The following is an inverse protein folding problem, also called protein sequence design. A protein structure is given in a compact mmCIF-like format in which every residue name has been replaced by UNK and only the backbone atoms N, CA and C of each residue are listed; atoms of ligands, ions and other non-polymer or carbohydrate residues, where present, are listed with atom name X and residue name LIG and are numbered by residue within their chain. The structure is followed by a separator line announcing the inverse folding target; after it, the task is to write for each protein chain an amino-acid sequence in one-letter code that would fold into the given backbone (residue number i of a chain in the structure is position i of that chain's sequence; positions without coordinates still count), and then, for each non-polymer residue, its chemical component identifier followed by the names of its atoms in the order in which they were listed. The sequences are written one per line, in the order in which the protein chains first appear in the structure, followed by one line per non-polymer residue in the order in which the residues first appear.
data_IF_467412564270
#
_entry.id   IF_467412564270
#
_cell.length_a   1.000
_cell.length_b   1.000
_cell.length_c   1.000
_cell.angle_alpha   90.00
_cell.angle_beta   90.00
_cell.angle_gamma   90.00
#
_symmetry.space_group_name_H-M   'P 1'
#
loop_
_entity.id
_entity.type
_entity.pdbx_description
1 polymer ?
#
# COMPACT_ATOMS: atom_id res chain seq x y z
N UNK A 1 -13.40 -1.91 -17.21
CA UNK A 1 -13.89 -3.30 -16.77
C UNK A 1 -12.38 -3.94 -15.67
N UNK A 2 -10.98 -4.16 -16.77
CA UNK A 2 -9.85 -4.47 -16.63
C UNK A 2 -9.11 -4.14 -15.38
N UNK A 3 -8.98 -2.48 -15.27
CA UNK A 3 -7.95 -1.80 -14.70
C UNK A 3 -8.99 -2.24 -12.70
N UNK A 4 -10.39 -1.58 -12.95
CA UNK A 4 -10.98 -1.83 -11.48
C UNK A 4 -11.03 -2.84 -10.65
N UNK A 5 -10.83 -4.20 -11.45
CA UNK A 5 -10.97 -5.86 -11.22
C UNK A 5 -8.90 -5.93 -10.90
N UNK A 6 -8.44 -5.36 -11.41
CA UNK A 6 -7.02 -5.53 -11.07
C UNK A 6 -6.66 -4.71 -9.82
N UNK A 7 -7.17 -3.31 -10.08
CA UNK A 7 -7.17 -2.61 -8.45
C UNK A 7 -7.74 -3.98 -7.22
N UNK A 8 -8.92 -4.13 -7.23
CA UNK A 8 -9.54 -5.17 -6.39
C UNK A 8 -9.06 -6.36 -5.93
N UNK A 9 -8.38 -6.60 -7.20
CA UNK A 9 -7.59 -8.14 -6.91
C UNK A 9 -6.01 -7.54 -6.21
N UNK A 10 -5.19 -6.57 -6.39
CA UNK A 10 -4.37 -6.10 -6.01
C UNK A 10 -4.65 -5.81 -4.55
N UNK A 11 -5.38 -5.10 -4.09
CA UNK A 11 -5.97 -4.67 -2.80
C UNK A 11 -6.39 -6.17 -2.09
N UNK A 12 -7.11 -7.35 -2.45
CA UNK A 12 -7.01 -8.26 -1.81
C UNK A 12 -5.93 -8.92 -1.50
N UNK A 13 -5.08 -8.77 -2.44
CA UNK A 13 -3.58 -9.45 -2.06
C UNK A 13 -3.15 -8.43 -0.89
N UNK A 14 -2.78 -7.64 -0.87
CA UNK A 14 -2.68 -6.58 0.27
C UNK A 14 -3.17 -6.75 1.62
N UNK A 15 -4.47 -7.33 1.54
CA UNK A 15 -5.22 -7.78 2.65
C UNK A 15 -4.42 -9.31 3.26
N UNK A 16 -3.94 -9.82 2.68
CA UNK A 16 -3.98 -11.37 2.22
C UNK A 16 -2.72 -11.07 2.94
N UNK A 17 -1.76 -10.17 2.39
CA UNK A 17 -0.34 -9.87 2.80
C UNK A 17 0.10 -9.62 3.96
N UNK A 18 -1.02 -8.98 4.52
CA UNK A 18 -1.36 -8.08 6.22
C UNK A 18 -1.51 -9.11 7.01
N UNK A 19 -2.40 -10.55 6.83
CA UNK A 19 -2.90 -11.13 7.32
C UNK A 19 -1.78 -12.94 7.65
N UNK A 20 -1.03 -12.93 6.89
CA UNK A 20 0.35 -13.57 7.39
C UNK A 20 0.89 -12.84 7.83
N UNK A 21 1.28 -11.74 8.61
CA UNK A 21 1.87 -11.02 9.53
C UNK A 21 1.37 -11.21 10.65
N UNK A 22 0.10 -11.58 10.85
CA UNK A 22 -1.00 -11.62 12.23
C UNK A 22 -0.36 -12.83 13.20
N UNK A 23 0.71 -13.11 13.05
CA UNK A 23 1.64 -14.00 13.90
C UNK A 23 1.98 -13.65 15.62
N UNK A 24 2.49 -12.53 15.47
CA UNK A 24 2.68 -11.53 16.52
C UNK A 24 2.43 -9.93 16.63
N UNK A 25 1.95 -9.48 17.48
CA UNK A 25 2.06 -7.96 17.55
C UNK A 25 2.82 -7.09 16.93
N UNK A 26 4.15 -7.42 17.80
CA UNK A 26 5.59 -6.70 16.87
C UNK A 26 5.11 -6.81 15.65
N UNK A 27 5.08 -8.16 15.04
CA UNK A 27 5.97 -8.30 14.02
C UNK A 27 4.85 -7.85 12.95
N UNK A 28 2.98 -8.25 13.46
CA UNK A 28 2.27 -7.59 12.78
C UNK A 28 2.64 -5.89 13.08
N UNK A 29 2.47 -5.25 13.41
CA UNK A 29 3.66 -3.69 13.09
C UNK A 29 4.38 -2.85 12.11
N UNK A 30 5.07 -4.09 12.46
CA UNK A 30 6.20 -3.45 11.21
C UNK A 30 6.48 -4.52 9.99
N UNK A 31 5.61 -5.69 9.78
CA UNK A 31 5.84 -5.89 8.69
C UNK A 31 4.55 -6.35 8.13
N UNK A 32 3.49 -6.12 8.05
CA UNK A 32 2.10 -5.87 7.52
C UNK A 32 2.16 -5.25 6.73
N UNK A 33 2.59 -3.97 6.48
CA UNK A 33 2.50 -3.02 5.84
C UNK A 33 3.86 -3.32 4.28
N UNK A 34 4.58 -4.06 5.00
CA UNK A 34 6.54 -4.89 3.59
C UNK A 34 5.11 -5.81 3.28
N UNK A 35 4.65 -6.78 3.94
CA UNK A 35 4.47 -7.97 2.92
C UNK A 35 3.10 -7.89 2.29
N UNK A 36 2.25 -7.04 2.84
CA UNK A 36 1.19 -6.68 1.74
C UNK A 36 1.87 -5.57 0.00
N UNK A 37 2.47 -4.95 0.75
CA UNK A 37 2.95 -4.05 -0.47
C UNK A 37 4.39 -4.91 -1.53
N UNK A 38 4.42 -5.94 -0.36
CA UNK A 38 5.62 -7.06 -1.43
C UNK A 38 4.24 -7.70 -2.55
N UNK A 39 3.68 -8.61 -1.96
CA UNK A 39 3.07 -9.40 -2.62
C UNK A 39 1.89 -8.84 -3.80
N UNK A 40 1.61 -7.66 -3.55
CA UNK A 40 0.75 -6.88 -4.28
C UNK A 40 1.83 -6.09 -5.58
N UNK A 41 2.65 -5.68 -5.77
CA UNK A 41 3.69 -5.12 -6.41
C UNK A 41 4.24 -5.77 -7.74
N UNK A 42 3.11 -7.34 -8.07
CA UNK A 42 3.43 -7.97 -9.59
C UNK A 42 2.20 -7.57 -9.46
N UNK A 43 0.84 -7.38 -9.46
CA UNK A 43 -0.47 -7.19 -9.78
C UNK A 43 -0.69 -5.83 -10.18
N UNK A 44 0.03 -4.63 -9.36
CA UNK A 44 0.15 -3.03 -9.66
C UNK A 44 1.00 -3.35 -10.84
N UNK A 45 1.83 -3.61 -10.85
CA UNK A 45 2.70 -3.51 -12.27
C UNK A 45 2.25 -4.19 -14.07
N UNK A 46 1.73 -5.16 -13.35
CA UNK A 46 0.91 -5.79 -14.28
C UNK A 46 -0.25 -4.84 -14.90
N UNK A 47 -1.34 -4.05 -13.67
CA UNK A 47 -1.92 -3.40 -14.32
C UNK A 47 -1.69 -2.33 -14.76
N UNK A 48 -0.51 -1.52 -14.50
CA UNK A 48 0.08 -0.36 -15.60
C UNK A 48 0.17 -0.83 -16.85
N UNK A 49 0.70 -1.74 -17.03
CA UNK A 49 1.33 -2.36 -18.03
C UNK A 49 0.17 -2.52 -18.95
N UNK A 50 -0.63 -3.23 -18.18
CA UNK A 50 -1.99 -3.68 -19.26
C UNK A 50 -2.62 -2.73 -19.91
N UNK A 51 -2.95 -1.55 -18.54
CA UNK A 51 -3.99 -0.85 -18.62
C UNK A 51 -3.47 0.77 -19.67
N UNK A 52 -2.04 0.76 -19.97
CA UNK A 52 -1.51 1.88 -20.07
C UNK A 52 -1.66 2.97 -20.31
N UNK A 53 -3.27 3.65 -19.57
CA UNK A 53 -3.94 5.10 -19.42
C UNK A 53 -3.39 5.82 -18.08
N UNK A 54 -2.83 6.79 -18.76
CA UNK A 54 -3.20 7.71 -17.27
C UNK A 54 -4.80 7.79 -16.66
N UNK A 55 -3.92 8.04 -15.19
CA UNK A 55 -5.52 7.55 -13.85
C UNK A 55 -5.27 6.21 -13.81
N UNK A 56 -4.41 5.58 -14.25
CA UNK A 56 -4.39 4.00 -13.50
C UNK A 56 -4.24 3.42 -12.26
N UNK A 57 -3.21 5.06 -11.61
CA UNK A 57 -3.44 4.52 -10.28
C UNK A 57 -3.81 5.05 -9.25
N UNK A 58 -4.71 6.43 -9.60
CA UNK A 58 -5.61 7.50 -9.24
C UNK A 58 -6.58 6.21 -9.36
N UNK A 59 -7.43 5.53 -10.02
CA UNK A 59 -8.09 4.77 -10.14
C UNK A 59 -8.06 3.45 -8.84
N UNK A 60 -6.81 2.99 -8.84
CA UNK A 60 -6.24 1.90 -7.87
C UNK A 60 -6.26 2.85 -6.46
N UNK A 61 -6.06 3.84 -6.20
CA UNK A 61 -5.66 4.60 -5.17
C UNK A 61 -7.40 4.77 -4.46
N UNK A 62 -7.88 5.06 -5.56
CA UNK A 62 -9.47 5.25 -4.97
C UNK A 62 -10.40 4.16 -4.50
N UNK A 63 -10.23 3.07 -5.50
CA UNK A 63 -10.72 1.65 -4.95
C UNK A 63 -10.11 1.38 -3.69
N UNK A 64 -8.67 1.34 -4.07
CA UNK A 64 -8.20 0.95 -2.37
C UNK A 64 -8.98 1.85 -1.01
N UNK A 65 -9.11 3.37 -1.10
CA UNK A 65 -9.40 3.99 -0.54
C UNK A 65 -10.97 3.65 0.48
N UNK A 66 -11.58 3.54 -0.60
CA UNK A 66 -13.31 3.12 -0.66
C UNK A 66 -13.36 1.54 -0.03
N UNK A 67 -12.19 0.60 -0.45
CA UNK A 67 -11.75 -0.81 0.32
C UNK A 67 -11.26 -0.81 2.14
N UNK A 68 -10.93 0.22 2.25
CA UNK A 68 -10.25 0.78 3.53
C UNK A 68 -11.46 1.29 4.49
N UNK A 69 -12.20 2.22 3.88
CA UNK A 69 -13.04 2.94 4.31
C UNK A 69 -14.41 1.62 5.12
N UNK A 70 -14.65 0.80 3.94
CA UNK A 70 -15.71 -0.07 4.46
C UNK A 70 -15.23 -1.11 5.71
N UNK A 71 -13.56 -1.02 5.86
CA UNK A 71 -12.91 -1.76 7.16
C UNK A 71 -12.67 -1.29 8.31
N UNK A 72 -13.74 0.30 8.39
CA UNK A 72 -13.72 0.98 9.69
C UNK A 72 -12.45 2.13 9.20
N UNK A 73 -11.49 2.40 8.50
CA UNK A 73 -11.13 3.72 8.47
C UNK A 73 -11.50 4.94 8.36
N UNK A 74 -11.13 5.84 8.62
CA UNK A 74 -11.65 7.36 8.60
C UNK A 74 -11.70 7.83 7.17
N UNK A 75 -13.03 8.21 6.89
CA UNK A 75 -13.43 8.89 5.75
C UNK A 75 -11.90 10.00 5.04
N UNK A 76 -11.88 10.31 6.20
CA UNK A 76 -10.55 11.10 5.96
C UNK A 76 -9.43 10.66 4.76
N UNK A 77 -9.16 9.60 5.36
CA UNK A 77 -8.36 8.75 4.32
C UNK A 77 -8.46 8.93 2.87
N UNK A 78 -9.95 8.48 2.25
CA UNK A 78 -10.49 9.08 0.87
C UNK A 78 -9.52 10.62 0.17
N UNK A 79 -10.04 11.91 0.09
CA UNK A 79 -8.95 12.54 -0.62
C UNK A 79 -7.54 12.34 -0.26
N UNK A 80 -7.05 11.87 0.64
CA UNK A 80 -5.66 11.60 0.69
C UNK A 80 -4.98 10.99 -0.08
N UNK A 81 -5.81 9.54 -0.14
CA UNK A 81 -5.31 8.32 -1.30
C UNK A 81 -5.58 9.05 -3.22
N UNK A 82 -6.84 9.68 -3.02
CA UNK A 82 -7.44 9.87 -4.24
C UNK A 82 -6.21 11.04 -5.20
N UNK A 83 -5.64 12.21 -4.05
CA UNK A 83 -4.93 13.26 -4.24
C UNK A 83 -3.22 12.52 -4.23
N UNK A 84 -3.21 11.61 -3.59
CA UNK A 84 -1.98 10.59 -3.54
C UNK A 84 -1.24 9.84 -4.95
N UNK A 85 -2.63 9.39 -5.52
CA UNK A 85 -2.86 8.62 -7.00
C UNK A 85 -3.01 9.53 -8.10
N UNK A 86 -3.40 10.42 -7.87
CA UNK A 86 -3.29 11.47 -8.68
C UNK A 86 -1.77 12.30 -8.86
N UNK A 87 -0.89 12.53 -8.02
CA UNK A 87 0.07 12.91 -7.82
C UNK A 87 1.18 11.95 -8.59
N UNK A 88 0.93 10.45 -7.98
CA UNK A 88 1.33 9.65 -8.63
C UNK A 88 1.57 9.15 -10.13
N UNK A 89 -0.09 9.35 -10.56
CA UNK A 89 -0.50 9.81 -12.19
C UNK A 89 0.65 10.83 -12.57
N UNK A 90 0.63 11.63 -12.11
CA UNK A 90 1.21 13.00 -13.06
C UNK A 90 2.50 13.00 -12.78
N UNK A 91 3.34 12.52 -11.31
CA UNK A 91 4.39 12.76 -11.48
C UNK A 91 5.86 11.35 -12.43
N UNK A 92 4.68 10.03 -11.94
CA UNK A 92 5.82 8.78 -12.50
C UNK A 92 5.36 8.43 -14.31
N UNK A 93 3.62 9.08 -14.36
CA UNK A 93 3.21 7.57 -15.08
C UNK A 93 2.22 9.19 -16.51
N UNK A 94 2.86 9.62 -16.36
CA UNK A 94 2.47 11.11 -17.07
C UNK A 94 2.42 10.61 -18.99
N UNK A 95 3.56 9.93 -19.55
CA UNK A 95 3.74 9.49 -20.32
C UNK A 95 3.65 7.98 -20.75
N UNK A 96 3.03 7.56 -22.23
CA UNK A 96 2.80 6.20 -22.60
C UNK A 96 4.61 5.35 -22.53
N UNK A 97 5.34 5.94 -22.65
CA UNK A 97 6.68 5.56 -22.84
C UNK A 97 7.01 4.90 -20.78
N UNK A 98 7.04 5.92 -20.16
CA UNK A 98 6.91 5.94 -18.60
C UNK A 98 6.02 4.62 -18.20
N UNK A 99 4.85 5.07 -18.52
CA UNK A 99 3.85 3.67 -18.52
C UNK A 99 4.40 2.35 -18.59
N UNK A 100 4.94 2.20 -19.56
CA UNK A 100 5.92 1.26 -20.40
C UNK A 100 6.90 0.54 -19.66
N UNK A 101 7.44 1.09 -18.99
CA UNK A 101 9.02 1.49 -18.10
C UNK A 101 8.67 0.79 -16.83
N UNK A 102 9.23 -0.48 -16.66
CA UNK A 102 9.29 -1.16 -15.68
C UNK A 102 10.17 -0.05 -14.19
N UNK A 103 10.81 0.80 -14.47
CA UNK A 103 11.39 1.66 -13.62
C UNK A 103 10.69 2.77 -12.70
N UNK A 104 9.88 3.36 -13.78
CA UNK A 104 8.54 4.39 -13.70
C UNK A 104 7.08 3.98 -12.84
N UNK A 105 7.39 2.76 -13.61
CA UNK A 105 5.68 1.41 -12.76
C UNK A 105 6.81 1.29 -11.16
N UNK A 106 8.03 1.02 -11.13
CA UNK A 106 8.56 0.76 -9.52
C UNK A 106 8.50 2.31 -8.75
N UNK A 107 8.80 3.41 -9.42
CA UNK A 107 8.65 4.60 -8.70
C UNK A 107 7.69 4.50 -7.99
N UNK A 108 6.53 4.97 -8.98
CA UNK A 108 5.01 4.82 -8.71
C UNK A 108 4.58 3.90 -7.71
N UNK A 109 4.84 2.55 -7.58
CA UNK A 109 4.94 1.48 -6.20
C UNK A 109 5.56 1.75 -5.01
N UNK A 110 6.79 2.51 -5.24
CA UNK A 110 7.45 3.32 -4.18
C UNK A 110 7.34 3.84 -3.13
N UNK A 111 6.48 4.77 -4.15
CA UNK A 111 6.16 6.51 -3.85
C UNK A 111 4.37 5.78 -3.27
N UNK A 112 3.87 5.12 -3.73
CA UNK A 112 2.74 4.55 -3.28
C UNK A 112 2.93 3.74 -1.71
N UNK A 113 3.92 2.70 -1.81
CA UNK A 113 4.27 2.60 -0.88
C UNK A 113 4.62 2.90 0.68
N UNK A 114 5.22 4.50 0.18
CA UNK A 114 5.38 5.45 1.49
C UNK A 114 3.80 6.33 1.70
N UNK A 115 3.32 6.26 1.06
CA UNK A 115 1.53 7.11 0.81
C UNK A 115 0.91 6.25 1.62
N UNK A 116 0.96 4.84 1.66
CA UNK A 116 0.15 4.18 2.20
C UNK A 116 0.73 3.76 3.54
N UNK A 117 1.84 3.42 3.97
CA UNK A 117 2.17 4.00 5.59
C UNK A 117 1.91 4.94 5.67
N UNK A 118 2.19 6.05 5.40
CA UNK A 118 2.35 7.93 5.98
C UNK A 118 0.21 7.94 6.34
N UNK A 119 -0.35 7.55 5.08
CA UNK A 119 -1.86 7.17 5.89
C UNK A 119 -2.26 6.52 6.77
N UNK A 120 -1.75 5.53 7.33
CA UNK A 120 -1.74 4.36 8.70
C UNK A 120 -1.39 6.04 9.55
N UNK A 121 -0.84 7.26 9.28
CA UNK A 121 0.36 7.82 10.53
C UNK A 121 -1.13 9.06 10.41
N UNK A 122 -1.91 9.47 9.36
CA UNK A 122 -2.48 10.35 9.47
C UNK A 122 -3.63 10.60 10.65
N UNK A 123 -4.53 9.32 10.79
CA UNK A 123 -4.93 8.96 12.36
C UNK A 123 -4.76 9.38 13.43
N UNK A 124 -3.13 9.24 13.61
CA UNK A 124 -2.26 9.40 14.53
C UNK A 124 -2.03 10.67 14.90
N UNK A 125 -1.12 11.50 13.86
CA UNK A 125 -0.69 12.75 14.25
C UNK A 125 -2.16 13.97 14.54
N UNK A 126 -2.86 13.15 14.80
CA UNK A 126 -4.74 14.67 15.01
C UNK A 126 -4.42 14.16 16.66
N UNK A 127 -4.92 12.97 17.48
CA UNK A 127 -5.71 12.48 18.40
C UNK A 127 -4.97 11.67 18.58
N UNK A 128 -3.57 11.13 18.56
CA UNK A 128 -3.27 9.45 19.26
C UNK A 128 -3.58 8.90 20.25
N UNK A 129 -4.49 9.62 21.09
CA UNK A 129 -5.26 9.25 22.63
C UNK A 129 -6.48 8.82 22.40
N UNK A 130 -7.42 9.61 21.46
CA UNK A 130 -8.87 9.46 21.29
C UNK A 130 -8.81 8.44 20.10
N UNK A 131 -7.50 8.21 19.45
CA UNK A 131 -8.00 7.09 18.07
C UNK A 131 -7.71 5.72 18.87
N UNK A 132 -6.71 5.76 20.25
CA UNK A 132 -6.43 4.49 20.91
C UNK A 132 -7.51 4.18 21.72
N UNK A 133 -7.90 5.17 22.65
CA UNK A 133 -9.50 4.51 23.69
C UNK A 133 -10.35 4.20 22.69
N UNK A 134 -10.77 4.99 21.29
CA UNK A 134 -12.49 4.54 20.99
C UNK A 134 -11.88 3.26 20.14
N UNK A 135 -10.33 2.72 19.62
CA UNK A 135 -10.18 1.57 18.85
C UNK A 135 -10.48 0.51 20.27
N UNK A 136 -9.79 0.67 21.25
CA UNK A 136 -9.64 -0.04 22.68
C UNK A 136 -11.26 -0.50 22.94
N UNK A 137 -11.76 0.32 23.11
CA UNK A 137 -13.57 0.55 23.09
C UNK A 137 -14.22 -0.05 22.44
N UNK A 138 -14.49 -0.12 21.19
CA UNK A 138 -14.68 -0.53 19.60
C UNK A 138 -14.44 -2.07 19.00
N UNK A 139 -12.92 -1.91 19.79
CA UNK A 139 -12.34 -3.16 19.08
C UNK A 139 -12.15 -4.52 20.07
N UNK A 140 -11.83 -4.02 21.40
CA UNK A 140 -11.78 -5.08 22.52
C UNK A 140 -10.28 -5.08 22.83
N UNK A 141 -9.29 -4.15 22.04
CA UNK A 141 -8.14 -4.84 22.16
C UNK A 141 -7.43 -4.99 23.52
N UNK A 142 -6.40 -5.86 24.12
CA UNK A 142 -6.05 -5.57 25.10
C UNK A 142 -4.99 -4.63 24.92
N UNK A 143 -4.14 -3.84 26.58
CA UNK A 143 -3.72 -2.78 26.84
C UNK A 143 -1.76 -3.31 26.75
N UNK A 144 -1.80 -4.41 25.47
CA UNK A 144 -0.66 -4.87 25.42
C UNK A 144 -0.04 -4.52 23.94
N UNK A 145 -1.66 -4.33 23.16
CA UNK A 145 -1.76 -3.90 21.38
C UNK A 145 -0.92 -2.56 22.03
N UNK A 146 -2.10 -1.34 22.73
CA UNK A 146 -1.44 0.40 22.82
C UNK A 146 -0.32 -0.02 23.42
N UNK A 147 0.85 -0.56 24.14
CA UNK A 147 1.91 -0.52 24.58
C UNK A 147 2.49 -0.54 23.55
N UNK A 148 2.73 -1.67 23.25
CA UNK A 148 3.48 -2.20 22.10
C UNK A 148 3.33 -1.14 20.75
N UNK A 149 2.23 -0.80 20.71
CA UNK A 149 1.51 0.66 19.71
C UNK A 149 2.85 1.68 20.24
N UNK A 150 2.39 2.07 21.20
CA UNK A 150 3.23 3.72 21.38
C UNK A 150 4.26 3.43 21.86
N UNK A 151 5.49 2.03 21.53
CA UNK A 151 6.65 1.99 21.90
C UNK A 151 7.36 1.91 20.30
N UNK A 152 6.38 1.87 19.49
CA UNK A 152 7.00 2.00 17.77
C UNK A 152 6.42 2.95 16.92
N UNK A 153 5.01 3.47 16.98
CA UNK A 153 4.68 4.76 16.78
C UNK A 153 4.65 5.96 17.32
N UNK A 154 4.79 6.27 19.11
CA UNK A 154 5.60 6.73 19.68
C UNK A 154 7.15 7.49 19.62
N UNK A 155 7.56 7.25 18.64
CA UNK A 155 9.52 6.94 18.43
C UNK A 155 9.05 7.53 16.45
N UNK A 156 9.17 9.02 16.43
CA UNK A 156 9.33 9.54 15.24
C UNK A 156 10.55 8.35 14.36
N UNK A 157 11.72 8.01 14.95
CA UNK A 157 12.91 7.68 14.66
C UNK A 157 12.46 6.05 14.13
N UNK A 158 11.11 5.46 15.04
CA UNK A 158 10.34 4.12 14.54
C UNK A 158 9.67 4.27 13.59
N UNK A 159 8.91 4.87 13.13
CA UNK A 159 7.94 5.51 12.14
C UNK A 159 8.68 5.68 10.92
N UNK A 160 9.82 6.70 11.19
CA UNK A 160 10.91 6.69 9.61
C UNK A 160 11.56 5.78 9.33
N UNK A 161 11.89 4.68 10.04
CA UNK A 161 12.44 3.28 10.28
C UNK A 161 11.81 2.06 9.46
N UNK A 162 10.22 2.00 10.12
CA UNK A 162 9.08 1.46 9.12
C UNK A 162 8.95 1.74 7.47
N UNK A 163 8.89 3.34 7.61
CA UNK A 163 8.34 3.98 6.45
C UNK A 163 9.55 3.27 5.74
N UNK A 164 10.96 3.46 5.85
CA UNK A 164 12.20 2.88 5.04
C UNK A 164 12.38 1.54 4.85
N UNK A 165 12.12 0.87 5.54
CA UNK A 165 11.84 -0.43 5.29
C UNK A 165 10.76 -1.24 4.39
N UNK A 166 9.40 -0.40 4.78
CA UNK A 166 8.47 -0.64 3.95
C UNK A 166 8.57 -0.18 2.41
N UNK A 167 9.31 1.11 1.99
CA UNK A 167 9.93 1.19 1.00
C UNK A 167 10.45 0.54 0.12
N UNK A 168 11.60 0.06 1.04
CA UNK A 168 12.45 -0.88 0.32
C UNK A 168 12.15 -2.19 0.08
N UNK A 169 10.93 -2.90 1.43
CA UNK A 169 10.21 -4.36 0.66
C UNK A 169 9.51 -3.86 -0.41
N UNK A 170 8.27 -2.43 -0.54
CA UNK A 170 8.17 -2.42 -1.44
C UNK A 170 8.83 -2.19 -3.06
N UNK A 171 10.15 -2.01 -2.89
CA UNK A 171 10.95 -1.94 -4.25
C UNK A 171 11.46 -3.28 -4.67
N UNK A 172 11.77 -4.18 -3.55
CA UNK A 172 11.87 -5.53 -3.65
C UNK A 172 11.15 -6.17 -4.58
N UNK A 173 9.59 -6.07 -3.96
CA UNK A 173 8.46 -6.73 -4.47
C UNK A 173 8.96 -6.49 -5.86
N UNK A 174 8.93 -4.56 -6.31
CA UNK A 174 8.95 -4.56 -7.66
C UNK A 174 9.86 -5.81 -8.80
N UNK A 175 10.71 -4.90 -7.96
CA UNK A 175 12.06 -6.44 -8.36
C UNK A 175 11.99 -8.05 -8.97
N UNK A 176 11.32 -8.04 -7.92
CA UNK A 176 10.72 -10.03 -8.07
C UNK A 176 9.64 -10.05 -9.50
N UNK A 177 8.50 -8.92 -9.32
CA UNK A 177 7.46 -8.90 -9.82
C UNK A 177 7.86 -8.61 -11.53
N UNK A 178 9.24 -7.86 -11.49
CA UNK A 178 9.50 -7.81 -13.12
C UNK A 178 10.37 -9.27 -13.33
N UNK A 179 11.11 -9.86 -12.54
CA UNK A 179 11.94 -11.29 -12.79
C UNK A 179 10.30 -12.30 -12.99
N UNK A 180 9.55 -12.49 -12.17
CA UNK A 180 8.17 -12.95 -12.67
C UNK A 180 7.45 -12.83 -13.98
N UNK A 181 7.27 -11.39 -13.90
CA UNK A 181 6.59 -11.28 -15.49
C UNK A 181 7.24 -11.67 -16.95
N UNK A 182 8.98 -11.23 -16.47
CA UNK A 182 9.61 -11.82 -17.76
C UNK A 182 9.93 -13.01 -18.04
N UNK A 183 9.55 -13.66 -16.71
CA UNK A 183 9.67 -15.69 -16.85
C UNK A 183 8.19 -15.92 -16.99
N UNK A 184 7.23 -15.86 -17.16
CA UNK A 184 5.77 -16.44 -16.72
C UNK A 184 5.38 -15.57 -17.95
N UNK A 185 5.51 -13.96 -18.30
CA UNK A 185 3.90 -13.59 -19.09
C UNK A 185 4.30 -13.05 -20.71
N UNK A 186 5.84 -13.30 -20.48
CA UNK A 186 6.27 -12.69 -21.90
C UNK A 186 6.22 -14.13 -22.61
N UNK A 187 6.53 -15.41 -21.53
CA UNK A 187 6.15 -17.02 -22.63
C UNK A 187 5.11 -17.18 -22.39
N UNK A 188 3.79 -16.45 -22.07
CA UNK A 188 2.81 -16.76 -22.36
C UNK A 188 1.97 -16.02 -23.13
N UNK A 189 2.74 -14.89 -23.83
CA UNK A 189 2.05 -14.22 -24.93
C UNK A 189 0.95 -13.14 -24.64
N UNK A 190 1.00 -12.94 -22.88
CA UNK A 190 0.09 -12.42 -22.82
C UNK A 190 -0.36 -10.51 -22.12
N UNK A 191 0.85 -10.16 -22.81
CA UNK A 191 1.08 -8.85 -22.87
C UNK A 191 1.23 -8.58 -24.36
#
# INVERSE_FOLDING_TARGET
MTAALLSALTVVIMFVGSMLTMFSYDFAMVASGGAAVFLAAPVYMLMVRRVNRLGVTTVFTTVAALLFCTMGNMLFMLPFYVLGGLLLDLACLRTPRQRQSSWWATASWTAFSGLYLLSTLIPYLGNMEAYVSQTMLERGLDQSYADTFFKYYGNPAWVVAIMLATMAVGFLGCLVGRALMKRHFERAGAL
#
